data_IF_754297614753
#
_entry.id   IF_754297614753
#
_cell.length_a   1.000
_cell.length_b   1.000
_cell.length_c   1.000
_cell.angle_alpha   90.00
_cell.angle_beta   90.00
_cell.angle_gamma   90.00
#
_symmetry.space_group_name_H-M   'P 1'
#
loop_
_entity.id
_entity.type
_entity.pdbx_description
1 polymer ?
#
# COMPACT_ATOMS: atom_id res chain seq x y z
N UNK A 1 15.13 3.92 23.70
CA UNK A 1 15.44 3.49 22.33
C UNK A 1 14.06 3.01 21.44
N UNK A 2 13.55 4.17 20.67
CA UNK A 2 12.49 3.51 19.59
C UNK A 2 12.86 2.51 18.90
N UNK A 3 11.76 1.24 19.33
CA UNK A 3 11.68 0.13 18.40
C UNK A 3 11.51 0.41 17.10
N UNK A 4 10.61 1.21 16.55
CA UNK A 4 10.32 1.43 15.33
C UNK A 4 10.22 3.04 14.98
N UNK A 5 10.27 3.79 14.27
CA UNK A 5 9.86 4.89 13.18
C UNK A 5 9.23 5.22 11.86
N UNK A 6 8.16 6.18 12.15
CA UNK A 6 7.17 6.43 11.16
C UNK A 6 7.20 7.69 10.75
N UNK A 7 7.36 8.30 9.68
CA UNK A 7 7.07 9.71 9.90
C UNK A 7 6.74 10.69 7.85
N UNK A 8 6.14 10.89 7.99
CA UNK A 8 5.25 11.58 6.43
C UNK A 8 3.89 11.75 7.03
N UNK A 9 2.94 12.39 5.97
CA UNK A 9 1.81 12.91 5.98
C UNK A 9 0.93 11.67 5.93
N UNK A 10 1.34 10.40 5.93
CA UNK A 10 0.70 8.90 6.05
C UNK A 10 0.87 8.12 7.43
N UNK A 11 1.55 8.82 8.15
CA UNK A 11 2.08 8.22 9.61
C UNK A 11 1.24 8.53 10.56
N UNK A 12 0.14 9.44 10.71
CA UNK A 12 -0.65 9.57 11.65
C UNK A 12 -2.13 8.43 11.66
N UNK A 13 -2.21 7.49 10.58
CA UNK A 13 -3.13 6.81 9.94
C UNK A 13 -2.37 5.17 11.07
N UNK A 14 -1.24 5.61 11.00
CA UNK A 14 -0.42 4.07 11.28
C UNK A 14 -0.10 3.78 13.05
N UNK A 15 -0.34 4.29 13.83
CA UNK A 15 -0.20 4.75 15.31
C UNK A 15 -0.80 3.47 15.97
N UNK A 16 -2.75 3.52 15.95
CA UNK A 16 -3.10 2.55 16.26
C UNK A 16 -2.83 1.22 15.43
N UNK A 17 -2.04 0.71 14.06
CA UNK A 17 -2.16 -0.44 13.41
C UNK A 17 -0.92 -1.13 14.17
N UNK A 18 0.08 -0.18 14.43
CA UNK A 18 1.77 -0.79 15.09
C UNK A 18 1.49 -0.86 16.44
N UNK A 19 0.58 -0.40 17.09
CA UNK A 19 0.05 -0.29 18.58
C UNK A 19 -0.30 -2.15 18.38
N UNK A 20 -0.85 -2.41 17.96
CA UNK A 20 -1.36 -3.74 17.33
C UNK A 20 -0.60 -4.84 17.04
N UNK A 21 0.39 -4.50 15.88
CA UNK A 21 0.56 -5.48 14.98
C UNK A 21 2.00 -5.63 15.11
N UNK A 22 2.66 -4.69 16.05
CA UNK A 22 4.08 -4.70 16.30
C UNK A 22 4.59 -5.71 17.50
N UNK A 23 5.65 -6.51 17.52
CA UNK A 23 6.12 -7.09 18.60
C UNK A 23 7.60 -7.35 18.31
N UNK A 24 7.96 -7.58 19.43
CA UNK A 24 9.41 -8.32 19.78
C UNK A 24 9.64 -9.15 19.37
N UNK A 25 10.72 -9.49 18.77
CA UNK A 25 11.12 -10.73 18.19
C UNK A 25 10.46 -10.88 16.97
N UNK A 26 9.49 -10.35 16.21
CA UNK A 26 9.32 -10.74 14.47
C UNK A 26 10.44 -11.43 13.62
N UNK A 27 10.54 -12.24 13.09
CA UNK A 27 11.50 -12.39 12.04
C UNK A 27 11.72 -11.83 10.80
N UNK A 28 12.46 -11.81 10.02
CA UNK A 28 12.57 -10.98 8.99
C UNK A 28 11.61 -10.82 8.21
N UNK A 29 10.86 -11.79 7.50
CA UNK A 29 9.51 -11.86 6.79
C UNK A 29 8.34 -11.50 7.31
N UNK A 30 7.97 -11.57 8.89
CA UNK A 30 6.78 -11.03 9.52
C UNK A 30 7.39 -9.70 9.20
N UNK A 31 8.78 -8.99 9.57
CA UNK A 31 8.76 -7.71 9.72
C UNK A 31 8.78 -7.13 8.74
N UNK A 32 8.81 -7.76 7.45
CA UNK A 32 8.84 -7.12 5.84
C UNK A 32 7.49 -6.79 5.86
N UNK A 33 6.62 -8.28 6.01
CA UNK A 33 5.16 -8.22 5.43
C UNK A 33 4.56 -7.27 6.49
N UNK A 34 4.67 -7.15 7.85
CA UNK A 34 4.46 -6.25 8.65
C UNK A 34 3.97 -4.70 8.04
N UNK A 35 5.88 -3.90 7.19
CA UNK A 35 5.67 -3.01 6.75
C UNK A 35 4.95 -3.06 5.26
N UNK A 36 4.66 -3.60 4.62
CA UNK A 36 4.32 -3.53 3.29
C UNK A 36 2.89 -3.48 3.75
N UNK A 37 2.11 -4.42 4.79
CA UNK A 37 0.70 -4.13 4.81
C UNK A 37 0.83 -2.50 5.50
N UNK A 38 1.59 -2.12 6.90
CA UNK A 38 1.50 -0.47 6.97
C UNK A 38 1.40 0.63 5.77
N UNK A 39 2.49 0.33 5.29
CA UNK A 39 2.84 1.36 4.24
C UNK A 39 1.09 1.37 3.43
N UNK A 40 1.09 -0.18 2.82
CA UNK A 40 -0.51 0.02 1.97
C UNK A 40 -1.77 0.84 2.69
N UNK A 41 -1.59 0.45 4.04
CA UNK A 41 -2.93 1.09 5.11
C UNK A 41 -2.35 2.58 4.64
N UNK A 42 -1.56 2.92 4.84
CA UNK A 42 -0.97 4.53 4.96
C UNK A 42 -1.46 5.01 3.45
N UNK A 43 -0.86 4.38 2.13
CA UNK A 43 -1.43 4.69 0.62
C UNK A 43 -2.76 4.75 0.66
N UNK A 44 -4.15 3.61 1.25
CA UNK A 44 -5.32 3.53 1.31
C UNK A 44 -6.06 5.08 1.84
N UNK A 45 -5.49 5.46 2.68
CA UNK A 45 -5.96 6.54 3.24
C UNK A 45 -5.24 8.29 3.61
N UNK A 46 -3.86 8.07 3.13
CA UNK A 46 -3.45 9.24 2.89
C UNK A 46 -3.75 10.02 1.39
N UNK A 47 -4.38 10.86 0.98
CA UNK A 47 -3.89 11.58 -0.42
C UNK A 47 -2.88 11.72 -0.92
N UNK A 48 -1.64 12.16 -0.06
CA UNK A 48 -0.83 12.49 -0.42
C UNK A 48 0.75 11.23 -0.48
N UNK A 49 0.14 10.25 -0.17
CA UNK A 49 0.59 8.79 -0.33
C UNK A 49 0.04 8.19 -1.41
N UNK A 50 0.69 6.86 -2.13
CA UNK A 50 0.35 6.37 -3.20
C UNK A 50 1.06 5.54 -4.08
N UNK A 51 1.24 4.39 -5.13
CA UNK A 51 1.76 4.28 -6.30
C UNK A 51 2.18 3.00 -6.02
N UNK A 52 3.46 2.81 -5.28
CA UNK A 52 4.02 1.18 -4.76
C UNK A 52 4.67 1.69 -3.47
N UNK A 53 4.99 0.17 -3.16
CA UNK A 53 5.74 -0.15 -1.80
C UNK A 53 7.23 -0.65 -2.30
N UNK A 54 8.36 0.23 -1.46
CA UNK A 54 9.81 -0.05 -1.89
C UNK A 54 9.92 -0.18 -0.33
N UNK A 55 10.91 -1.31 -0.34
CA UNK A 55 11.10 -1.81 1.09
C UNK A 55 12.77 -1.75 0.91
N UNK A 56 13.50 -1.89 1.51
CA UNK A 56 15.24 -2.30 1.96
C UNK A 56 15.13 -2.77 3.19
N UNK A 57 15.80 -4.25 3.09
CA UNK A 57 16.16 -4.99 4.44
C UNK A 57 17.67 -4.97 4.25
N UNK A 58 18.35 -4.37 5.99
CA UNK A 58 19.52 -4.14 5.65
C UNK A 58 19.71 -4.87 7.18
N UNK A 59 20.68 -6.48 6.80
CA UNK A 59 21.26 -7.09 7.98
C UNK A 59 22.79 -7.56 7.97
N UNK A 60 23.00 -8.56 8.68
CA UNK A 60 24.61 -8.95 8.44
C UNK A 60 24.36 -9.69 7.29
N UNK A 61 24.17 -10.02 6.36
CA UNK A 61 23.76 -10.92 5.21
C UNK A 61 23.83 -10.16 3.97
N UNK A 62 24.05 -8.30 3.72
CA UNK A 62 23.80 -7.58 3.67
C UNK A 62 22.71 -7.11 3.38
N UNK A 63 22.45 -6.20 1.68
CA UNK A 63 21.39 -5.35 1.77
C UNK A 63 20.52 -6.17 0.41
N UNK A 64 19.12 -5.65 0.94
CA UNK A 64 18.09 -6.72 -0.10
C UNK A 64 17.32 -5.76 -0.14
N UNK A 65 17.04 -5.35 -1.73
CA UNK A 65 15.75 -4.21 -1.85
C UNK A 65 14.65 -5.01 -2.55
N UNK A 66 13.60 -4.56 -2.02
CA UNK A 66 12.01 -5.18 -3.12
C UNK A 66 11.35 -4.26 -3.49
N UNK A 67 10.79 -4.38 -4.53
CA UNK A 67 9.72 -3.48 -5.25
C UNK A 67 8.21 -4.44 -4.84
N UNK A 68 7.49 -3.29 -4.30
CA UNK A 68 5.87 -4.53 -4.31
C UNK A 68 5.24 -3.12 -5.24
N UNK A 69 4.54 -3.51 -6.73
CA UNK A 69 3.95 -3.13 -7.86
C UNK A 69 2.54 -2.43 -6.84
N UNK A 70 1.96 -1.23 -7.40
CA UNK A 70 0.20 -0.73 -6.25
C UNK A 70 -0.92 -2.13 -6.55
N UNK A 71 -0.48 -2.65 -7.49
CA UNK A 71 -1.81 -3.70 -8.33
C UNK A 71 -1.16 -5.01 -7.32
N UNK A 72 -0.35 -5.14 -6.66
CA UNK A 72 0.02 -6.04 -5.54
C UNK A 72 -0.34 -5.96 -4.41
N UNK A 73 -0.68 -5.45 -4.15
CA UNK A 73 -0.69 -4.54 -2.56
C UNK A 73 -2.03 -4.99 -1.82
N UNK A 74 -2.23 -5.40 -0.65
CA UNK A 74 -3.40 -5.94 -0.33
C UNK A 74 -4.42 -4.42 -0.39
N UNK A 75 -5.53 -5.16 -0.82
CA UNK A 75 -6.62 -3.51 -0.83
C UNK A 75 -7.52 -3.34 0.79
N UNK A 76 -7.64 -2.32 0.94
CA UNK A 76 -8.04 -1.75 2.04
C UNK A 76 -9.57 -0.84 1.89
N UNK A 77 -10.33 -1.25 2.92
CA UNK A 77 -11.60 -0.99 2.85
C UNK A 77 -12.32 -0.43 1.15
N UNK A 78 -12.53 0.57 1.19
CA UNK A 78 -12.98 1.08 0.02
C UNK A 78 -11.89 1.18 -0.86
N UNK A 79 -10.96 0.42 -1.18
CA UNK A 79 -10.29 0.88 -2.54
C UNK A 79 -11.00 -0.02 -3.63
N UNK A 80 -10.82 0.20 -4.65
CA UNK A 80 -11.01 -0.81 -5.90
C UNK A 80 -9.97 -0.72 -6.42
N UNK A 81 -9.89 -2.42 -7.20
CA UNK A 81 -8.72 -3.10 -7.73
C UNK A 81 -8.30 -1.75 -8.83
N UNK A 82 -6.96 -2.59 -9.16
CA UNK A 82 -5.98 -1.21 -10.29
C UNK A 82 -6.57 -1.78 -11.60
N UNK A 83 -7.45 -0.79 -12.37
CA UNK A 83 -7.74 -0.95 -13.70
C UNK A 83 -6.90 -0.16 -14.43
N UNK A 84 -6.93 -0.47 -15.84
CA UNK A 84 -5.90 -0.44 -16.86
C UNK A 84 -6.49 1.39 -17.43
N UNK A 85 -7.48 1.53 -17.63
CA UNK A 85 -8.54 2.21 -18.43
C UNK A 85 -10.02 2.42 -17.36
N UNK A 86 -10.88 3.27 -17.14
CA UNK A 86 -11.76 3.64 -16.72
C UNK A 86 -13.13 2.98 -17.43
N UNK A 87 -12.58 2.77 -19.36
CA UNK A 87 -14.01 2.19 -19.64
C UNK A 87 -13.57 0.79 -19.57
N UNK A 88 -13.11 0.28 -18.74
CA UNK A 88 -13.11 -1.40 -18.38
C UNK A 88 -13.94 -1.81 -17.45
N UNK A 89 -14.10 -0.28 -16.28
CA UNK A 89 -15.31 -0.57 -15.45
C UNK A 89 -16.21 -0.05 -15.16
N UNK A 90 -16.50 0.81 -16.44
CA UNK A 90 -17.88 1.72 -16.78
C UNK A 90 -18.70 0.56 -17.81
N UNK A 91 -19.76 0.31 -17.20
CA UNK A 91 -21.12 -0.09 -17.89
C UNK A 91 -21.39 0.43 -19.50
N UNK A 92 -20.87 -0.31 -20.22
CA UNK A 92 -21.40 0.03 -21.63
C UNK A 92 -22.71 1.09 -22.02
N UNK A 93 -23.34 1.00 -21.31
CA UNK A 93 -24.95 2.13 -21.41
C UNK A 93 -24.88 2.99 -21.47
N UNK A 94 -23.70 3.95 -20.92
CA UNK A 94 -24.01 5.60 -21.15
C UNK A 94 -23.19 6.31 -21.84
N UNK A 95 -22.50 5.58 -23.01
CA UNK A 95 -22.46 6.34 -24.21
C UNK A 95 -23.90 7.13 -25.13
N UNK A 96 -23.92 8.04 -24.65
CA UNK A 96 -24.48 8.76 -25.14
C UNK A 96 -24.09 8.71 -26.42
N UNK A 97 -25.67 8.29 -27.31
CA UNK A 97 -25.63 8.10 -29.00
C UNK A 97 -25.27 8.99 -29.64
N UNK A 98 -24.05 10.00 -29.68
CA UNK A 98 -23.56 10.14 -30.76
C UNK A 98 -24.31 10.19 -32.26
N UNK A 99 -25.14 10.34 -32.87
CA UNK A 99 -25.85 9.89 -34.05
C UNK A 99 -24.46 9.87 -35.14
N UNK A 100 -24.42 8.88 -35.79
CA UNK A 100 -24.08 9.00 -37.10
C UNK A 100 -25.06 8.32 -38.17
N UNK A 101 -25.71 8.84 -39.15
CA UNK A 101 -26.46 8.51 -40.10
C UNK A 101 -27.72 8.01 -39.72
#
# INVERSE_FOLDING_TARGET
>A
MFTFHITGSGSSYLYGFFDQAWREGMSQEEAEKLVVTAVSLAIARDGASGGVVRTVTINKDGVKRKFNPGDTLPLWHEEIEAVNSLLDVVPVGYNCSTGSK
#
